data_IF_490040282810
#
_entry.id   IF_490040282810
#
_cell.length_a   1.000
_cell.length_b   1.000
_cell.length_c   1.000
_cell.angle_alpha   90.00
_cell.angle_beta   90.00
_cell.angle_gamma   90.00
#
_symmetry.space_group_name_H-M   'P 1'
#
loop_
_entity.id
_entity.type
_entity.pdbx_description
1 polymer ?
#
# COMPACT_ATOMS: atom_id res chain seq x y z
N UNK A 1 -11.17 -2.16 -11.17
CA UNK A 1 -10.73 -3.38 -10.61
C UNK A 1 -10.35 -4.10 -12.47
N UNK A 2 -9.30 -4.52 -12.30
CA UNK A 2 -8.46 -5.01 -13.86
C UNK A 2 -8.13 -6.54 -13.58
N UNK A 3 -8.83 -6.95 -14.24
CA UNK A 3 -8.43 -9.00 -14.64
C UNK A 3 -8.29 -8.96 -16.01
N UNK A 4 -7.66 -9.96 -16.16
CA UNK A 4 -6.76 -10.74 -17.33
C UNK A 4 -5.77 -11.60 -17.15
N UNK A 5 -5.53 -12.91 -17.59
CA UNK A 5 -4.41 -13.86 -17.68
C UNK A 5 -2.89 -13.29 -17.59
N UNK A 6 -2.13 -14.12 -16.79
CA UNK A 6 -0.80 -14.04 -16.89
C UNK A 6 -0.33 -13.71 -18.17
N UNK A 7 0.97 -12.59 -17.91
CA UNK A 7 1.68 -11.56 -19.35
C UNK A 7 0.54 -11.18 -20.40
N UNK A 8 -0.97 -10.77 -19.63
CA UNK A 8 -1.85 -9.65 -20.29
C UNK A 8 -1.41 -8.39 -19.58
N UNK A 9 -0.41 -7.48 -19.60
CA UNK A 9 0.53 -6.36 -19.33
C UNK A 9 -0.34 -5.68 -18.06
N UNK A 10 -0.93 -6.49 -16.72
CA UNK A 10 -1.84 -5.64 -16.07
C UNK A 10 -0.46 -4.98 -14.93
N UNK A 11 0.63 -5.70 -14.89
CA UNK A 11 1.72 -4.87 -13.83
C UNK A 11 2.65 -4.70 -14.69
N UNK A 12 2.54 -3.86 -16.16
CA UNK A 12 3.16 -3.30 -16.86
C UNK A 12 2.32 -1.82 -16.72
N UNK A 13 1.01 -2.02 -16.96
CA UNK A 13 0.45 -0.55 -16.82
C UNK A 13 0.49 0.00 -15.37
N UNK A 14 0.54 -1.24 -13.94
CA UNK A 14 0.53 -0.58 -12.85
C UNK A 14 1.94 0.30 -12.62
N UNK A 15 3.10 -0.37 -13.52
CA UNK A 15 4.16 0.40 -13.61
C UNK A 15 4.04 1.52 -14.20
N UNK A 16 3.44 1.44 -15.37
CA UNK A 16 3.42 3.08 -16.10
C UNK A 16 2.83 4.19 -15.27
N UNK A 17 1.49 3.50 -14.77
CA UNK A 17 0.39 4.45 -13.79
C UNK A 17 1.67 5.06 -12.41
N UNK A 18 2.36 4.28 -12.08
CA UNK A 18 3.17 4.35 -11.35
C UNK A 18 4.45 5.03 -11.20
N UNK A 19 4.80 5.33 -12.13
CA UNK A 19 5.92 6.53 -12.73
C UNK A 19 7.37 5.43 -12.94
N UNK A 20 7.28 4.05 -12.16
CA UNK A 20 8.43 3.18 -12.75
C UNK A 20 8.61 3.23 -13.83
N UNK A 21 7.95 3.22 -14.79
CA UNK A 21 8.24 3.14 -16.15
C UNK A 21 7.37 4.49 -17.01
N UNK A 22 8.44 4.36 -18.06
CA UNK A 22 8.04 5.56 -18.93
C UNK A 22 6.88 4.86 -20.14
N UNK A 23 5.98 5.73 -20.87
CA UNK A 23 5.50 5.35 -22.25
C UNK A 23 5.91 5.43 -23.33
N UNK A 24 6.41 4.31 -24.04
CA UNK A 24 7.00 4.79 -25.41
C UNK A 24 6.09 5.58 -26.32
N UNK A 25 4.51 5.80 -26.27
CA UNK A 25 3.83 6.41 -26.86
C UNK A 25 2.73 6.62 -26.05
N UNK A 26 1.85 8.06 -26.31
CA UNK A 26 0.55 8.14 -25.94
C UNK A 26 1.17 9.30 -24.39
N UNK A 27 0.20 9.51 -23.61
CA UNK A 27 0.33 10.15 -22.19
C UNK A 27 -0.62 9.92 -20.96
N UNK A 28 -0.05 9.99 -20.01
CA UNK A 28 -0.44 9.95 -18.66
C UNK A 28 -0.85 11.46 -18.04
N UNK A 29 -2.08 11.18 -18.01
CA UNK A 29 -3.04 12.56 -17.50
C UNK A 29 -3.32 11.68 -15.99
N UNK A 30 -3.33 12.50 -14.89
CA UNK A 30 -3.85 12.69 -13.80
C UNK A 30 -4.67 14.22 -13.63
N UNK A 31 -5.80 14.09 -13.41
CA UNK A 31 -6.94 14.91 -13.00
C UNK A 31 -6.59 16.02 -14.36
N UNK A 32 -6.09 15.49 -16.09
CA UNK A 32 -6.15 16.06 -16.91
C UNK A 32 -4.65 16.64 -17.30
N UNK A 33 -4.03 16.79 -16.02
CA UNK A 33 -2.63 17.18 -15.95
C UNK A 33 -1.75 16.11 -16.27
N UNK A 34 -0.66 16.36 -17.64
CA UNK A 34 0.14 15.56 -18.15
C UNK A 34 1.30 14.96 -16.96
N UNK A 35 2.06 13.86 -17.13
CA UNK A 35 2.57 13.25 -16.16
C UNK A 35 4.17 14.13 -16.24
N UNK A 36 4.79 14.73 -17.47
CA UNK A 36 5.90 15.26 -17.80
C UNK A 36 5.73 16.84 -16.83
N UNK A 37 4.35 17.54 -17.07
CA UNK A 37 3.89 18.96 -16.34
C UNK A 37 4.42 18.59 -14.91
N UNK A 38 3.50 17.70 -14.40
CA UNK A 38 3.84 17.39 -13.19
C UNK A 38 5.24 17.58 -12.39
N UNK A 39 6.01 16.21 -13.36
CA UNK A 39 7.32 15.77 -12.53
C UNK A 39 7.51 14.91 -12.38
N UNK A 40 8.23 14.15 -12.00
CA UNK A 40 8.43 12.78 -11.86
C UNK A 40 8.21 12.67 -10.11
N UNK A 41 8.62 12.92 -9.52
CA UNK A 41 8.81 13.04 -7.78
C UNK A 41 7.00 13.85 -7.57
N UNK A 42 6.81 14.71 -8.23
CA UNK A 42 5.30 14.68 -7.64
C UNK A 42 4.25 13.80 -8.56
N UNK A 43 4.59 13.08 -9.15
CA UNK A 43 3.56 12.30 -9.75
C UNK A 43 3.71 10.92 -8.70
N UNK A 44 4.48 10.80 -8.46
CA UNK A 44 5.04 9.38 -7.49
C UNK A 44 4.21 9.64 -5.89
N UNK A 45 3.87 11.10 -6.19
CA UNK A 45 3.62 11.31 -4.76
C UNK A 45 1.94 11.47 -4.71
N UNK A 46 1.44 11.05 -5.78
CA UNK A 46 0.01 11.40 -6.42
C UNK A 46 -0.63 9.58 -6.68
N UNK A 47 0.51 8.78 -6.64
CA UNK A 47 -0.22 7.14 -7.00
C UNK A 47 0.95 6.57 -6.00
N UNK A 48 0.28 5.63 -5.29
CA UNK A 48 0.71 4.44 -4.42
C UNK A 48 0.77 3.70 -4.79
N UNK A 49 1.86 2.33 -4.81
CA UNK A 49 1.44 1.29 -5.14
C UNK A 49 1.68 0.11 -4.00
N UNK A 50 0.80 -0.84 -3.23
CA UNK A 50 0.76 -2.12 -2.53
C UNK A 50 1.10 -3.23 -3.43
N UNK A 51 2.32 -3.85 -3.79
CA UNK A 51 2.60 -4.86 -4.24
C UNK A 51 1.98 -6.05 -4.09
N UNK A 52 2.73 -7.47 -4.64
CA UNK A 52 2.24 -8.80 -4.23
C UNK A 52 2.41 -9.10 -3.29
N UNK A 53 1.58 -9.62 -1.98
CA UNK A 53 1.69 -9.77 -0.94
C UNK A 53 3.40 -10.65 -0.68
N UNK A 54 4.10 -11.74 -1.55
CA UNK A 54 5.74 -12.11 -1.49
C UNK A 54 6.78 -10.90 -1.86
N UNK A 55 6.50 -9.80 -2.52
CA UNK A 55 7.03 -8.72 -2.80
C UNK A 55 6.92 -8.40 -1.08
N UNK A 56 6.29 -8.24 -0.37
CA UNK A 56 6.26 -7.26 0.63
C UNK A 56 7.44 -7.39 1.99
N UNK A 57 8.31 -6.55 2.01
CA UNK A 57 9.42 -6.49 2.69
C UNK A 57 9.23 -5.52 3.85
N UNK A 58 9.58 -6.39 4.84
CA UNK A 58 9.55 -5.11 6.41
C UNK A 58 10.81 -4.97 6.96
N UNK A 59 11.50 -3.83 6.69
CA UNK A 59 12.75 -3.81 7.35
C UNK A 59 12.78 -3.93 8.81
N UNK A 60 14.15 -4.14 9.12
CA UNK A 60 14.44 -4.50 10.68
C UNK A 60 14.57 -2.86 11.68
N UNK A 61 13.30 -2.37 11.80
CA UNK A 61 12.80 -1.27 12.16
C UNK A 61 11.02 -1.18 13.23
N UNK A 62 11.05 -0.18 13.71
CA UNK A 62 9.74 -0.05 14.45
C UNK A 62 8.52 -0.44 13.42
N UNK A 63 7.34 -0.78 14.09
CA UNK A 63 6.42 -1.05 13.31
C UNK A 63 5.74 0.31 12.63
N UNK A 64 5.90 1.75 13.58
CA UNK A 64 5.54 2.70 12.84
C UNK A 64 6.28 3.18 12.05
N UNK A 65 7.98 3.34 12.01
CA UNK A 65 8.69 3.35 10.60
C UNK A 65 8.36 2.71 9.44
N UNK A 66 7.99 1.50 9.83
CA UNK A 66 7.62 0.70 8.16
C UNK A 66 6.15 0.83 7.93
N UNK A 67 5.28 1.51 9.10
CA UNK A 67 3.61 1.75 8.53
C UNK A 67 3.93 3.15 7.72
N UNK A 68 4.66 4.51 8.25
CA UNK A 68 4.68 5.93 7.50
C UNK A 68 6.09 5.89 6.52
N UNK A 69 6.52 4.83 5.66
CA UNK A 69 6.88 4.72 5.15
C UNK A 69 6.76 5.12 3.77
N UNK A 70 7.06 6.37 2.90
CA UNK A 70 6.35 7.57 2.22
C UNK A 70 5.97 8.61 2.35
N UNK A 71 5.98 8.91 3.82
CA UNK A 71 5.87 10.17 4.28
C UNK A 71 6.58 11.05 5.13
N UNK A 72 6.30 11.82 5.91
CA UNK A 72 7.49 12.30 6.61
C UNK A 72 8.26 11.66 7.73
N UNK A 73 8.92 12.42 8.03
CA UNK A 73 9.94 11.92 9.33
C UNK A 73 10.69 12.79 9.88
N UNK A 74 10.34 12.88 11.31
CA UNK A 74 9.89 11.76 12.20
C UNK A 74 8.27 12.37 11.74
N UNK A 75 7.56 11.54 12.74
CA UNK A 75 5.80 11.38 12.27
C UNK A 75 5.27 12.43 13.62
N UNK A 76 4.02 12.86 13.44
CA UNK A 76 3.88 13.68 14.11
C UNK A 76 2.43 12.44 14.94
N UNK A 77 2.07 13.07 15.98
CA UNK A 77 1.28 11.65 17.12
C UNK A 77 0.28 11.65 16.23
N UNK A 78 -0.73 12.65 15.16
CA UNK A 78 -1.96 12.88 14.54
C UNK A 78 -1.52 11.69 13.43
N UNK A 79 -0.41 11.73 12.73
CA UNK A 79 0.02 10.97 11.77
C UNK A 79 0.03 9.38 11.73
N UNK A 80 -0.20 8.53 13.59
CA UNK A 80 0.14 7.48 14.20
C UNK A 80 -1.38 6.85 13.50
N UNK A 81 -1.55 5.98 12.23
CA UNK A 81 -2.46 5.41 11.56
C UNK A 81 -3.59 4.39 12.40
N UNK A 82 -3.57 5.06 13.69
CA UNK A 82 -4.20 3.68 14.45
C UNK A 82 -5.28 3.23 14.59
N UNK A 83 -6.08 4.20 13.70
CA UNK A 83 -7.40 4.36 13.19
C UNK A 83 -7.93 3.11 11.91
N UNK A 84 -6.70 3.53 10.72
CA UNK A 84 -6.46 2.66 9.95
C UNK A 84 -6.14 1.02 10.29
N UNK A 85 -5.25 1.59 10.96
CA UNK A 85 -4.10 -0.68 11.91
C UNK A 85 -5.71 -1.08 12.39
N UNK A 86 -6.77 -0.71 13.01
CA UNK A 86 -7.97 -1.43 13.64
C UNK A 86 -9.08 -1.40 12.66
N UNK A 87 -9.05 -0.70 11.50
CA UNK A 87 -9.79 -1.15 10.57
C UNK A 87 -9.27 -2.27 9.74
N UNK A 88 -8.40 -2.15 9.57
CA UNK A 88 -7.50 -3.53 8.76
C UNK A 88 -7.14 -4.29 9.49
N UNK A 89 -7.82 -4.59 10.87
CA UNK A 89 -7.83 -5.83 11.79
C UNK A 89 -6.34 -5.93 12.33
N UNK A 90 -5.76 -5.25 12.23
CA UNK A 90 -4.20 -5.20 13.07
C UNK A 90 -4.07 -4.45 14.29
N UNK A 91 -5.65 -3.77 15.41
CA UNK A 91 -5.45 -3.93 16.69
C UNK A 91 -4.66 -5.09 17.61
N UNK A 92 -5.34 -6.21 17.24
CA UNK A 92 -4.99 -7.14 17.99
C UNK A 92 -3.41 -7.69 18.12
N UNK A 93 -2.96 -7.41 17.23
CA UNK A 93 -1.51 -7.52 16.76
C UNK A 93 -0.59 -6.19 17.75
N UNK A 94 -1.17 -5.22 17.09
CA UNK A 94 -0.56 -4.06 17.84
C UNK A 94 -0.57 -4.20 19.48
N UNK A 95 -1.66 -4.64 19.77
CA UNK A 95 -2.07 -5.07 21.50
C UNK A 95 -1.23 -6.35 22.18
N UNK A 96 -0.82 -7.17 21.34
CA UNK A 96 0.10 -8.22 21.83
C UNK A 96 1.31 -8.19 21.58
N UNK A 97 1.72 -6.56 21.00
CA UNK A 97 3.20 -6.14 20.87
C UNK A 97 3.24 -5.13 22.06
N UNK A 98 4.26 -5.90 23.03
CA UNK A 98 4.79 -4.77 24.21
C UNK A 98 4.95 -3.58 23.82
N UNK A 99 5.84 -3.23 23.08
CA UNK A 99 5.95 -2.32 22.18
C UNK A 99 5.20 -1.17 21.53
N UNK A 100 4.08 -1.73 21.45
CA UNK A 100 3.07 -1.38 20.14
C UNK A 100 3.49 -1.10 19.03
N UNK A 101 3.27 0.69 18.73
CA UNK A 101 3.79 1.06 17.48
C UNK A 101 5.39 1.44 17.32
N UNK A 102 5.73 1.23 18.19
CA UNK A 102 7.52 1.47 18.49
C UNK A 102 8.18 -0.09 18.21
N UNK A 103 7.16 -1.28 18.52
CA UNK A 103 8.12 -3.14 18.17
C UNK A 103 8.71 -2.62 16.94
N UNK A 104 10.07 -3.56 17.45
CA UNK A 104 10.89 -3.49 15.98
C UNK A 104 10.15 -4.65 15.83
N UNK A 105 9.96 -4.58 14.52
CA UNK A 105 9.57 -5.83 13.29
C UNK A 105 10.61 -6.03 12.81
N UNK A 106 10.71 -7.00 11.87
CA UNK A 106 11.69 -7.40 10.32
C UNK A 106 12.31 -8.66 10.99
N UNK A 107 14.01 -9.18 10.32
CA UNK A 107 14.16 -10.62 10.49
C UNK A 107 14.75 -10.57 11.91
N UNK A 108 15.15 -9.86 12.28
CA UNK A 108 15.51 -9.51 13.87
C UNK A 108 14.45 -9.22 15.28
N UNK A 109 13.47 -8.46 14.44
CA UNK A 109 12.40 -8.14 15.60
C UNK A 109 11.41 -9.38 15.72
N UNK A 110 9.74 -8.82 15.99
CA UNK A 110 8.66 -9.56 16.31
C UNK A 110 8.33 -9.69 14.59
N UNK A 111 7.91 -11.16 13.96
CA UNK A 111 8.07 -11.71 13.16
C UNK A 111 6.25 -11.20 12.78
N UNK A 112 5.77 -10.82 11.67
CA UNK A 112 4.90 -10.70 10.88
C UNK A 112 4.39 -11.74 9.97
N UNK A 113 3.08 -12.37 10.36
CA UNK A 113 2.27 -13.17 9.27
C UNK A 113 2.34 -12.86 7.67
N UNK A 114 2.34 -13.43 7.18
CA UNK A 114 2.52 -12.91 5.13
C UNK A 114 1.21 -11.98 5.37
N UNK A 115 -0.31 -12.33 5.76
CA UNK A 115 -1.58 -11.08 5.89
C UNK A 115 -1.26 -9.89 7.39
N UNK A 116 -0.28 -9.99 8.26
CA UNK A 116 0.23 -9.20 8.89
C UNK A 116 0.87 -7.67 7.97
N UNK A 117 1.74 -8.47 7.37
CA UNK A 117 2.67 -7.88 6.43
C UNK A 117 1.78 -6.65 5.19
N UNK A 118 0.90 -7.85 4.46
CA UNK A 118 0.28 -7.27 3.30
C UNK A 118 -0.69 -6.10 4.30
N UNK A 119 -1.40 -6.52 5.31
CA UNK A 119 -2.11 -5.51 5.97
C UNK A 119 -1.58 -3.93 6.39
N UNK A 120 -0.04 -4.35 6.29
CA UNK A 120 0.69 -3.25 7.12
C UNK A 120 1.13 -2.75 5.36
N UNK A 121 1.08 -2.68 4.63
CA UNK A 121 1.07 -2.09 3.11
C UNK A 121 -0.09 -1.48 2.81
N UNK A 122 -0.78 -2.44 3.29
CA UNK A 122 -1.96 -1.50 2.75
C UNK A 122 -2.31 -0.52 3.08
N UNK A 123 -2.04 -0.61 4.67
CA UNK A 123 -2.40 0.35 5.63
C UNK A 123 -1.43 1.84 5.37
N UNK A 124 0.12 1.26 5.27
CA UNK A 124 1.03 2.34 4.73
C UNK A 124 0.33 3.24 3.41
N UNK A 125 -0.15 2.17 2.33
CA UNK A 125 -0.90 3.01 1.08
C UNK A 125 -1.84 3.81 1.20
N UNK A 126 -2.68 3.72 2.20
CA UNK A 126 -3.77 4.64 2.57
C UNK A 126 -3.27 5.57 3.48
N UNK A 127 -2.44 5.93 4.32
CA UNK A 127 -1.86 6.82 5.29
C UNK A 127 -1.43 7.74 4.41
N UNK A 128 -0.88 7.10 3.22
CA UNK A 128 0.06 8.02 2.12
C UNK A 128 -1.02 9.21 1.40
N UNK A 129 -2.67 9.08 1.41
CA UNK A 129 -3.34 10.15 1.11
C UNK A 129 -2.92 10.52 -0.50
N UNK A 130 -2.64 9.47 -1.03
CA UNK A 130 -2.51 9.63 -2.70
C UNK A 130 -3.77 9.73 -3.56
N UNK A 131 -3.61 10.13 -4.50
CA UNK A 131 -5.10 10.46 -5.47
C UNK A 131 -5.41 9.19 -6.34
N UNK A 132 -4.15 8.49 -6.34
CA UNK A 132 -4.44 6.93 -6.92
C UNK A 132 -4.01 5.94 -5.94
N UNK A 133 -4.45 4.62 -5.59
CA UNK A 133 -4.07 3.53 -4.68
C UNK A 133 -4.05 2.65 -5.90
N UNK A 134 -2.95 1.82 -6.05
CA UNK A 134 -2.94 0.47 -7.36
C UNK A 134 -2.54 -0.79 -6.07
N UNK A 135 -3.36 -1.95 -5.97
CA UNK A 135 -3.30 -2.90 -5.09
C UNK A 135 -2.99 -3.69 -6.14
N UNK A 136 -1.75 -4.58 -6.45
CA UNK A 136 -1.04 -6.03 -6.92
C UNK A 136 -1.18 -6.91 -6.00
N UNK A 137 -2.49 -8.04 -6.98
CA UNK A 137 -2.27 -9.32 -5.62
C UNK A 137 -2.43 -8.92 -4.24
N UNK A 138 -2.65 -8.00 -3.52
CA UNK A 138 -1.90 -7.55 -2.52
C UNK A 138 -3.17 -8.69 -1.10
N UNK A 139 -4.02 -9.07 -2.00
CA UNK A 139 -5.02 -9.50 -1.38
C UNK A 139 -5.16 -11.10 -1.21
N UNK A 140 -3.91 -11.81 -2.10
CA UNK A 140 -4.23 -13.01 -2.58
C UNK A 140 -3.87 -13.58 -1.04
N UNK A 141 -3.01 -13.48 0.20
CA UNK A 141 -2.46 -14.11 1.51
C UNK A 141 -3.60 -13.64 2.21
N UNK A 142 -5.19 -13.47 2.08
CA UNK A 142 -6.34 -13.31 2.91
C UNK A 142 -7.37 -14.07 3.07
N UNK A 143 -7.87 -14.32 4.31
CA UNK A 143 -8.90 -15.42 3.99
C UNK A 143 -10.12 -14.03 4.09
N UNK A 144 -11.35 -15.05 4.24
CA UNK A 144 -12.55 -13.87 3.65
C UNK A 144 -12.88 -13.12 4.73
N UNK A 145 -12.65 -12.66 5.94
CA UNK A 145 -12.83 -12.08 6.67
C UNK A 145 -12.36 -10.82 6.58
N UNK A 146 -10.77 -11.28 6.51
CA UNK A 146 -10.14 -10.47 6.35
C UNK A 146 -9.85 -9.42 5.14
N UNK A 147 -9.96 -9.88 3.63
CA UNK A 147 -10.32 -9.59 2.77
C UNK A 147 -11.59 -8.59 2.30
N UNK A 148 -12.89 -9.01 3.57
CA UNK A 148 -13.53 -8.32 3.63
C UNK A 148 -13.43 -6.80 3.92
N UNK A 149 -12.78 -6.85 4.83
CA UNK A 149 -12.48 -5.72 6.00
C UNK A 149 -11.25 -5.08 4.98
N UNK A 150 -10.27 -5.42 5.10
CA UNK A 150 -9.36 -5.04 4.00
C UNK A 150 -9.86 -3.97 3.01
N UNK A 151 -10.82 -4.63 1.84
CA UNK A 151 -11.52 -3.81 1.25
C UNK A 151 -12.44 -2.96 1.31
N UNK A 152 -13.22 -3.26 2.92
CA UNK A 152 -14.46 -2.36 3.26
C UNK A 152 -13.17 -1.02 3.16
N UNK A 153 -12.27 -1.22 4.17
CA UNK A 153 -11.53 -0.12 4.66
C UNK A 153 -10.61 0.74 3.42
N UNK A 154 -9.94 0.04 2.50
CA UNK A 154 -9.48 0.90 0.85
C UNK A 154 -10.77 1.88 0.31
N UNK A 155 -11.95 1.02 0.46
CA UNK A 155 -12.92 1.81 -0.57
C UNK A 155 -13.55 2.76 0.33
N UNK A 156 -13.31 3.06 1.50
CA UNK A 156 -13.68 4.18 2.00
C UNK A 156 -12.63 4.84 2.22
N UNK A 157 -11.16 4.94 1.98
CA UNK A 157 -9.90 5.74 2.51
C UNK A 157 -9.26 5.79 1.07
N UNK A 158 -9.46 5.36 0.47
CA UNK A 158 -8.74 5.54 -0.93
C UNK A 158 -10.27 6.66 -2.23
N UNK A 159 -9.26 7.56 -2.72
CA UNK A 159 -10.07 8.82 -3.77
C UNK A 159 -10.02 7.85 -5.28
N UNK A 160 -9.40 7.10 -5.54
CA UNK A 160 -9.47 6.35 -6.50
C UNK A 160 -8.74 5.03 -6.54
N UNK A 161 -9.22 3.55 -6.72
CA UNK A 161 -8.44 2.68 -6.39
C UNK A 161 -8.11 1.58 -7.77
N UNK A 162 -7.35 1.78 -8.33
CA UNK A 162 -7.23 0.35 -9.03
C UNK A 162 -6.87 -1.13 -8.20
N UNK A 163 -7.67 -1.93 -8.67
CA UNK A 163 -7.44 -3.46 -8.05
C UNK A 163 -6.56 -4.50 -9.13
N UNK A 164 -5.73 -4.75 -9.35
CA UNK A 164 -5.00 -5.92 -10.10
C UNK A 164 -5.49 -7.31 -9.44
N UNK A 165 -6.45 -7.99 -10.30
CA UNK A 165 -6.44 -9.56 -9.38
C UNK A 165 -6.30 -10.40 -10.63
N UNK A 166 -6.01 -11.21 -10.06
CA UNK A 166 -5.38 -12.76 -11.18
C UNK A 166 -7.19 -13.33 -10.88
N UNK A 167 -7.36 -14.58 -11.70
CA UNK A 167 -8.81 -15.62 -11.10
C UNK A 167 -8.67 -16.36 -10.83
#
# INVERSE_FOLDING_TARGET
MLKGPSGSGKSALAALLAGLRQPESGELLLWGIKQQMLGIDSWRKKIVTAPQFHENHVFTETFVFNLLMGRRWPPLQADLGAAICRELGLGDLLERMPAGFQQMVGESGWQLSHGERSRLYIARAILQQADLIILDESFAAFDPENLKRALQCVLHHAPTLLVIAHP
#
